data_IF_441633008307
#
_entry.id   IF_441633008307
#
_cell.length_a   1.000
_cell.length_b   1.000
_cell.length_c   1.000
_cell.angle_alpha   90.00
_cell.angle_beta   90.00
_cell.angle_gamma   90.00
#
_symmetry.space_group_name_H-M   'P 1'
#
loop_
_entity.id
_entity.type
_entity.pdbx_description
1 polymer ?
#
# COMPACT_ATOMS: atom_id res chain seq x y z
N UNK A 1 -8.46 -36.13 0.00
CA UNK A 1 -8.38 -36.03 1.55
C UNK A 1 -6.61 -35.70 1.07
N UNK A 2 -6.37 -34.29 0.92
CA UNK A 2 -5.34 -33.53 0.89
C UNK A 2 -4.01 -34.33 1.55
N UNK A 3 -2.48 -34.44 1.38
CA UNK A 3 -1.28 -34.76 2.41
C UNK A 3 -1.78 -34.29 3.74
N UNK A 4 -2.31 -33.02 3.42
CA UNK A 4 -2.00 -32.01 4.93
C UNK A 4 -3.46 -32.46 5.74
N UNK A 5 -4.07 -32.98 5.19
CA UNK A 5 -5.31 -33.70 5.83
C UNK A 5 -5.25 -34.96 6.57
N UNK A 6 -4.63 -35.44 5.61
CA UNK A 6 -3.80 -37.14 6.63
C UNK A 6 -3.05 -37.08 7.48
N UNK A 7 -2.31 -35.88 7.22
CA UNK A 7 -1.19 -35.75 8.52
C UNK A 7 -2.18 -35.23 9.82
N UNK A 8 -2.92 -34.31 9.42
CA UNK A 8 -3.54 -33.43 10.36
C UNK A 8 -5.00 -34.84 11.42
N UNK A 9 -5.18 -35.49 10.34
CA UNK A 9 -6.00 -36.89 10.90
C UNK A 9 -5.74 -37.87 11.81
N UNK A 10 -4.15 -38.66 11.46
CA UNK A 10 -3.45 -39.08 12.21
C UNK A 10 -2.75 -38.60 13.29
N UNK A 11 -2.24 -37.04 13.33
CA UNK A 11 -2.58 -36.58 14.79
C UNK A 11 -3.59 -36.54 15.84
N UNK A 12 -4.62 -36.09 15.19
CA UNK A 12 -5.85 -36.24 15.80
C UNK A 12 -6.10 -37.49 16.72
N UNK A 13 -6.23 -38.36 15.80
CA UNK A 13 -6.34 -39.76 16.10
C UNK A 13 -5.31 -40.45 17.63
N UNK A 14 -4.22 -39.85 17.06
CA UNK A 14 -2.90 -40.00 18.52
C UNK A 14 -3.37 -39.35 19.94
N UNK A 15 -3.60 -38.16 19.53
CA UNK A 15 -4.32 -37.59 20.75
C UNK A 15 -5.42 -38.02 20.70
N UNK A 16 -6.30 -38.63 20.39
CA UNK A 16 -7.68 -39.44 20.95
C UNK A 16 -6.92 -40.61 22.05
N UNK A 17 -6.21 -41.48 21.08
CA UNK A 17 -5.90 -42.42 21.82
C UNK A 17 -4.79 -42.11 23.25
N UNK A 18 -4.07 -41.15 23.41
CA UNK A 18 -3.55 -40.68 24.31
C UNK A 18 -4.26 -40.16 25.60
N UNK A 19 -5.30 -39.56 25.07
CA UNK A 19 -6.29 -39.02 25.97
C UNK A 19 -7.10 -40.45 26.60
N UNK A 20 -7.45 -41.48 26.04
CA UNK A 20 -8.20 -42.80 26.01
C UNK A 20 -6.93 -43.31 27.40
N UNK A 21 -5.96 -43.59 27.11
CA UNK A 21 -5.04 -44.01 27.92
C UNK A 21 -4.82 -43.24 29.13
N UNK A 22 -4.62 -41.80 29.24
CA UNK A 22 -4.72 -41.42 30.36
C UNK A 22 -6.30 -41.15 31.48
N UNK A 23 -6.93 -41.39 30.54
CA UNK A 23 -8.27 -41.61 31.10
C UNK A 23 -8.92 -42.68 32.27
N UNK A 24 -8.10 -44.23 30.98
CA UNK A 24 -8.03 -45.25 32.35
C UNK A 24 -6.89 -45.08 33.23
N UNK A 25 -5.84 -44.61 33.06
CA UNK A 25 -4.73 -44.51 34.05
C UNK A 25 -5.28 -43.70 34.96
N UNK A 26 -6.49 -42.22 35.23
CA UNK A 26 -6.51 -41.76 35.65
C UNK A 26 -7.96 -42.77 36.58
N UNK A 27 -8.74 -43.15 35.94
CA UNK A 27 -9.33 -44.08 36.77
C UNK A 27 -9.08 -45.32 37.54
N UNK A 28 -7.41 -45.50 36.82
CA UNK A 28 -7.23 -47.28 38.10
C UNK A 28 -6.43 -46.35 39.54
N UNK A 29 -6.06 -44.91 39.25
CA UNK A 29 -5.66 -44.28 40.27
C UNK A 29 -6.36 -43.96 41.18
N UNK A 30 -7.81 -43.69 40.98
CA UNK A 30 -8.95 -43.31 41.50
C UNK A 30 -9.62 -44.52 42.33
N UNK A 31 -9.92 -45.24 42.16
CA UNK A 31 -10.67 -46.27 42.36
C UNK A 31 -10.32 -47.83 43.01
N UNK A 32 -8.77 -47.90 42.66
CA UNK A 32 -7.93 -48.46 43.86
C UNK A 32 -6.61 -47.67 44.23
N UNK A 33 -5.95 -46.53 43.79
CA UNK A 33 -4.39 -46.10 44.69
C UNK A 33 -3.69 -47.35 43.57
N UNK A 34 -3.79 -48.19 42.76
CA UNK A 34 -2.83 -49.18 42.48
C UNK A 34 -2.69 -48.68 40.60
N UNK A 35 -1.35 -49.12 40.10
CA UNK A 35 -1.24 -49.18 38.43
C UNK A 35 -2.60 -49.86 38.32
N UNK A 36 -2.57 -49.86 36.57
CA UNK A 36 -3.75 -50.67 36.09
C UNK A 36 -2.68 -52.16 36.15
N UNK A 37 -3.59 -53.17 36.09
CA UNK A 37 -3.16 -54.40 36.53
C UNK A 37 -4.52 -55.30 35.46
N UNK A 38 -3.53 -56.47 34.92
CA UNK A 38 -4.77 -57.09 34.19
C UNK A 38 -5.16 -56.34 32.69
N UNK A 39 -6.68 -56.78 32.70
CA UNK A 39 -6.69 -56.47 31.40
C UNK A 39 -6.74 -54.83 30.96
N UNK A 40 -7.05 -53.94 32.10
CA UNK A 40 -6.58 -52.83 32.05
C UNK A 40 -4.65 -52.46 31.27
N UNK A 41 -3.96 -53.74 31.57
CA UNK A 41 -2.67 -52.97 31.35
C UNK A 41 -2.32 -53.55 29.71
N UNK A 42 -3.90 -54.25 29.33
CA UNK A 42 -3.55 -54.86 28.13
C UNK A 42 -3.82 -54.48 27.18
N UNK A 43 -5.13 -53.66 27.24
CA UNK A 43 -5.70 -52.40 26.95
C UNK A 43 -4.74 -51.30 26.24
N UNK A 44 -4.10 -50.88 27.61
CA UNK A 44 -2.69 -49.63 27.14
C UNK A 44 -1.92 -50.30 26.35
N UNK A 45 -1.43 -51.39 26.79
CA UNK A 45 -0.12 -51.93 26.05
C UNK A 45 -0.91 -52.17 24.41
N UNK A 46 -1.81 -52.38 24.12
CA UNK A 46 -2.77 -52.52 23.18
C UNK A 46 -2.54 -50.70 22.23
N UNK A 47 -3.16 -49.76 22.94
CA UNK A 47 -2.81 -48.32 22.31
C UNK A 47 -1.45 -47.74 22.15
N UNK A 48 -0.23 -48.63 22.63
CA UNK A 48 1.10 -48.01 23.14
C UNK A 48 1.17 -48.75 21.05
N UNK A 49 1.08 -49.81 21.30
CA UNK A 49 1.30 -50.26 20.24
C UNK A 49 0.91 -49.68 18.64
N UNK A 50 -0.26 -49.32 18.89
CA UNK A 50 -0.87 -48.16 17.53
C UNK A 50 -0.72 -47.23 17.14
N UNK A 51 -0.08 -46.61 18.57
CA UNK A 51 0.60 -45.43 18.76
C UNK A 51 2.01 -44.82 18.25
N UNK A 52 2.51 -46.48 18.60
CA UNK A 52 4.08 -46.12 17.88
C UNK A 52 3.88 -46.44 16.43
N UNK A 53 2.95 -47.12 15.92
CA UNK A 53 2.50 -47.24 14.30
C UNK A 53 1.98 -46.35 13.84
N UNK A 54 1.39 -45.59 13.89
CA UNK A 54 0.58 -44.05 13.88
C UNK A 54 1.90 -42.68 13.89
N UNK A 55 2.94 -43.19 14.98
CA UNK A 55 3.97 -42.17 14.99
C UNK A 55 4.76 -42.25 13.72
N UNK A 56 5.10 -43.45 13.42
CA UNK A 56 6.04 -44.02 12.07
C UNK A 56 5.85 -43.81 11.01
N UNK A 57 4.41 -43.69 11.26
CA UNK A 57 3.46 -43.56 9.64
C UNK A 57 3.18 -41.89 9.87
N UNK A 58 3.26 -41.54 10.50
CA UNK A 58 3.23 -39.64 10.70
C UNK A 58 5.04 -39.63 10.34
N UNK A 59 5.82 -40.15 10.49
CA UNK A 59 7.30 -39.70 10.28
C UNK A 59 7.48 -39.62 8.74
N UNK A 60 6.91 -40.51 8.09
CA UNK A 60 6.63 -41.09 6.94
C UNK A 60 6.16 -39.93 6.09
N UNK A 61 5.10 -39.73 6.76
CA UNK A 61 4.30 -38.80 5.45
C UNK A 61 5.02 -37.47 6.08
N UNK A 62 5.04 -36.76 7.05
CA UNK A 62 5.99 -35.95 7.25
C UNK A 62 7.69 -35.62 6.19
N UNK A 63 7.84 -36.70 6.24
CA UNK A 63 8.98 -36.99 5.24
C UNK A 63 8.44 -36.78 3.97
N UNK A 64 7.90 -37.45 3.46
CA UNK A 64 7.09 -37.74 2.24
C UNK A 64 6.91 -35.61 1.89
N UNK A 65 6.70 -35.18 2.80
CA UNK A 65 5.68 -33.70 2.66
C UNK A 65 6.85 -32.75 2.13
N UNK A 66 7.82 -33.18 2.78
CA UNK A 66 9.54 -32.55 3.05
C UNK A 66 10.14 -33.01 1.99
N UNK A 67 9.87 -33.85 1.56
CA UNK A 67 10.90 -34.08 0.19
C UNK A 67 9.70 -34.19 -0.99
N UNK A 68 8.51 -33.89 -0.66
CA UNK A 68 8.10 -32.99 -2.09
C UNK A 68 8.29 -31.65 -1.89
N UNK A 69 8.78 -30.91 -1.47
CA UNK A 69 9.45 -29.41 -1.46
C UNK A 69 10.83 -29.53 -1.87
N UNK A 70 11.38 -30.26 -1.82
CA UNK A 70 12.88 -30.61 -1.99
C UNK A 70 13.52 -31.13 -3.14
N UNK A 71 12.56 -31.92 -4.01
CA UNK A 71 12.51 -32.39 -5.41
C UNK A 71 12.73 -31.35 -6.20
N UNK A 72 13.38 -30.36 -7.25
CA UNK A 72 13.60 -30.10 -8.28
C UNK A 72 12.78 -31.23 -9.57
N UNK A 73 11.75 -30.67 -9.45
CA UNK A 73 10.64 -31.25 -10.54
C UNK A 73 10.02 -32.41 -10.47
N UNK A 74 8.88 -32.40 -9.85
CA UNK A 74 7.75 -33.53 -10.48
C UNK A 74 6.75 -33.02 -10.17
N UNK A 75 5.61 -32.58 -10.76
CA UNK A 75 4.01 -32.33 -10.86
C UNK A 75 3.18 -32.38 -9.55
N UNK A 76 2.39 -31.63 -9.21
CA UNK A 76 1.19 -31.37 -8.31
C UNK A 76 0.28 -32.52 -9.37
N UNK A 77 -0.31 -33.17 -8.98
CA UNK A 77 -1.36 -33.96 -9.19
C UNK A 77 -2.72 -33.11 -10.00
N UNK A 78 -2.73 -33.66 -11.51
CA UNK A 78 -3.79 -32.62 -11.88
C UNK A 78 -5.04 -32.60 -11.11
N UNK A 79 -5.69 -31.64 -10.76
CA UNK A 79 -6.87 -31.94 -10.21
C UNK A 79 -8.32 -31.13 -11.85
N UNK A 80 -8.45 -31.75 -12.80
CA UNK A 80 -9.23 -31.83 -13.45
C UNK A 80 -10.85 -31.63 -13.65
N UNK A 81 -10.97 -31.38 -12.42
CA UNK A 81 -12.08 -31.33 -12.61
C UNK A 81 -13.43 -30.43 -12.97
N UNK A 82 -12.93 -29.28 -13.90
CA UNK A 82 -13.59 -28.29 -14.32
C UNK A 82 -12.93 -27.58 -15.38
N UNK A 83 -13.38 -27.06 -16.61
CA UNK A 83 -12.91 -26.35 -17.84
C UNK A 83 -11.98 -25.41 -17.47
N UNK A 84 -12.27 -24.86 -16.38
CA UNK A 84 -11.15 -23.40 -16.12
C UNK A 84 -10.27 -24.36 -15.31
N UNK A 85 -10.43 -25.12 -14.83
CA UNK A 85 -8.59 -26.01 -13.97
C UNK A 85 -8.01 -26.62 -15.46
N UNK A 86 -8.87 -26.89 -16.28
CA UNK A 86 -7.99 -27.04 -17.63
C UNK A 86 -7.16 -26.20 -18.30
N UNK A 87 -7.76 -25.18 -18.26
CA UNK A 87 -7.04 -24.35 -19.16
C UNK A 87 -5.90 -23.72 -18.45
N UNK A 88 -6.10 -23.55 -17.04
CA UNK A 88 -5.19 -22.99 -15.75
C UNK A 88 -3.55 -24.01 -16.06
N UNK A 89 -3.91 -25.50 -16.33
CA UNK A 89 -2.94 -26.70 -16.68
C UNK A 89 -2.27 -26.44 -17.63
N UNK A 90 -2.88 -26.54 -18.90
CA UNK A 90 -2.16 -26.60 -19.93
C UNK A 90 -1.38 -25.45 -20.58
N UNK A 91 -1.90 -24.18 -20.41
CA UNK A 91 -1.21 -23.19 -19.95
C UNK A 91 -0.13 -22.55 -19.06
N UNK A 92 0.77 -22.94 -18.49
CA UNK A 92 1.02 -22.42 -17.14
C UNK A 92 0.91 -20.94 -17.46
N UNK A 93 0.62 -20.45 -16.09
CA UNK A 93 0.61 -19.21 -16.19
C UNK A 93 1.41 -18.43 -16.43
N UNK A 94 1.39 -17.29 -17.38
CA UNK A 94 2.68 -16.98 -18.18
C UNK A 94 3.05 -16.09 -16.56
N UNK A 95 4.45 -15.94 -16.17
CA UNK A 95 4.34 -15.25 -15.08
C UNK A 95 4.36 -13.99 -15.00
N UNK A 96 3.24 -13.29 -13.99
CA UNK A 96 3.17 -12.30 -13.63
C UNK A 96 4.30 -11.36 -13.35
N UNK A 97 4.85 -11.21 -15.06
CA UNK A 97 6.27 -10.34 -15.08
C UNK A 97 5.57 -8.79 -14.55
N UNK A 98 5.94 -9.14 -13.47
CA UNK A 98 5.63 -7.37 -12.75
C UNK A 98 7.07 -6.71 -13.30
N UNK A 99 6.73 -6.09 -14.73
CA UNK A 99 7.57 -5.44 -15.83
C UNK A 99 7.54 -3.97 -14.78
N UNK A 100 8.69 -4.33 -13.84
CA UNK A 100 8.94 -2.67 -12.99
C UNK A 100 9.62 -1.87 -14.39
N UNK A 101 9.23 -1.02 -14.53
CA UNK A 101 9.29 -0.01 -15.99
C UNK A 101 10.59 0.71 -15.23
N UNK A 102 12.47 0.26 -16.47
CA UNK A 102 13.65 1.07 -15.50
C UNK A 102 13.20 2.45 -16.18
N UNK A 103 12.19 3.14 -16.27
CA UNK A 103 12.28 4.75 -16.28
C UNK A 103 11.86 5.35 -15.23
N UNK A 104 13.10 6.35 -15.17
CA UNK A 104 12.84 7.07 -14.24
C UNK A 104 11.38 7.51 -14.01
N UNK A 105 10.91 7.82 -12.40
CA UNK A 105 9.55 8.40 -11.54
C UNK A 105 9.12 8.93 -12.71
N UNK A 106 7.56 9.75 -13.31
CA UNK A 106 6.62 10.76 -13.79
C UNK A 106 6.77 10.41 -15.42
N UNK A 107 8.15 9.95 -15.96
CA UNK A 107 8.83 9.70 -17.12
C UNK A 107 7.49 8.92 -17.84
N UNK A 108 7.11 7.81 -17.29
CA UNK A 108 5.99 6.57 -17.80
C UNK A 108 4.76 7.64 -17.90
N UNK A 109 4.22 8.56 -16.66
CA UNK A 109 3.32 9.62 -17.16
C UNK A 109 3.48 10.43 -18.24
N UNK A 110 4.65 11.07 -18.41
CA UNK A 110 4.81 12.22 -19.71
C UNK A 110 4.83 11.57 -20.64
N UNK A 111 5.30 9.83 -20.82
CA UNK A 111 4.62 9.24 -22.39
C UNK A 111 3.56 9.26 -22.60
N UNK A 112 3.04 8.63 -21.48
CA UNK A 112 1.29 8.49 -21.99
C UNK A 112 0.61 9.48 -22.49
N UNK A 113 0.63 10.82 -21.25
CA UNK A 113 0.05 11.78 -21.97
C UNK A 113 0.41 12.46 -22.99
N UNK A 114 1.81 12.21 -23.58
CA UNK A 114 2.35 12.66 -25.12
C UNK A 114 1.63 12.10 -26.04
N UNK A 115 1.96 10.94 -25.89
CA UNK A 115 0.80 9.43 -26.97
C UNK A 115 -0.28 9.93 -27.10
N UNK A 116 -1.32 10.31 -26.25
CA UNK A 116 -2.52 10.80 -26.11
C UNK A 116 -2.44 12.27 -26.68
N UNK A 117 -2.33 13.08 -26.51
CA UNK A 117 -1.62 14.24 -27.42
C UNK A 117 -1.09 14.00 -29.26
N UNK A 118 -0.19 13.54 -29.38
CA UNK A 118 -0.17 12.45 -30.78
C UNK A 118 -1.50 11.95 -31.39
N UNK A 119 -1.79 10.92 -30.54
CA UNK A 119 -3.16 10.63 -31.48
C UNK A 119 -4.50 11.60 -31.40
N UNK A 120 -4.43 12.48 -30.34
CA UNK A 120 -5.67 13.82 -30.17
C UNK A 120 -4.88 14.67 -32.06
N UNK A 121 -4.64 14.87 -32.44
CA UNK A 121 -3.22 15.84 -33.26
C UNK A 121 -3.68 14.92 -34.65
N UNK A 122 -3.58 13.48 -34.29
CA UNK A 122 -3.90 12.62 -35.68
C UNK A 122 -5.66 12.52 -36.04
N UNK A 123 -6.62 13.30 -35.43
CA UNK A 123 -8.02 13.35 -35.43
C UNK A 123 -8.21 11.88 -35.96
N UNK A 124 -7.75 11.10 -35.54
CA UNK A 124 -8.51 9.34 -35.25
C UNK A 124 -7.49 8.60 -35.83
N UNK A 125 -6.57 9.09 -36.90
CA UNK A 125 -5.85 8.58 -37.93
C UNK A 125 -4.36 7.37 -37.39
N UNK A 126 -4.28 7.28 -35.83
CA UNK A 126 -3.49 6.65 -35.48
C UNK A 126 -3.79 6.64 -33.58
N UNK A 127 -3.93 5.34 -33.08
CA UNK A 127 -4.50 5.46 -31.95
C UNK A 127 -3.42 5.71 -30.82
N UNK A 128 -3.26 5.49 -29.88
CA UNK A 128 -2.25 6.78 -28.38
C UNK A 128 -1.26 5.36 -27.89
N UNK A 129 -2.53 4.31 -28.31
CA UNK A 129 -1.56 2.80 -28.00
C UNK A 129 -0.61 2.26 -29.46
N UNK A 130 -0.68 2.82 -30.84
CA UNK A 130 -0.03 2.40 -32.33
C UNK A 130 1.09 3.79 -32.11
N UNK A 131 1.10 4.87 -31.39
CA UNK A 131 2.10 5.96 -30.64
C UNK A 131 3.47 4.99 -29.85
N UNK A 132 2.36 4.60 -28.89
CA UNK A 132 3.25 3.81 -28.03
C UNK A 132 4.17 2.95 -28.26
N UNK A 133 3.42 1.98 -29.25
CA UNK A 133 4.19 0.60 -30.03
C UNK A 133 5.39 1.61 -30.83
N UNK A 134 5.45 2.24 -31.70
CA UNK A 134 6.52 2.73 -32.31
C UNK A 134 7.37 3.32 -31.59
N UNK A 135 7.44 3.48 -30.29
CA UNK A 135 8.38 4.21 -29.43
C UNK A 135 8.80 3.30 -28.96
N UNK A 136 8.28 2.00 -28.37
CA UNK A 136 8.67 1.05 -27.98
C UNK A 136 8.53 1.31 -26.35
N UNK A 137 7.53 1.94 -25.77
CA UNK A 137 7.40 2.28 -24.36
C UNK A 137 7.03 0.94 -24.10
N UNK A 138 7.70 0.90 -22.17
CA UNK A 138 7.31 0.27 -21.12
C UNK A 138 5.59 -0.25 -21.72
N UNK A 139 5.56 -1.60 -21.03
CA UNK A 139 3.75 -2.40 -21.14
C UNK A 139 2.98 -1.55 -20.12
N UNK A 140 3.62 -0.69 -18.82
CA UNK A 140 2.94 -0.16 -18.17
C UNK A 140 2.30 1.05 -18.08
N UNK A 141 2.61 1.94 -19.49
CA UNK A 141 2.46 3.28 -20.07
C UNK A 141 1.48 2.33 -20.93
N UNK A 142 1.65 1.37 -21.88
CA UNK A 142 0.42 1.03 -22.89
C UNK A 142 -0.92 0.50 -22.15
N UNK A 143 -0.94 -0.23 -20.76
CA UNK A 143 -1.97 -0.68 -20.35
C UNK A 143 -2.40 0.46 -19.39
N UNK A 144 -2.01 1.47 -18.71
CA UNK A 144 -2.76 2.75 -18.22
C UNK A 144 -3.51 3.82 -19.46
N UNK A 145 -2.61 3.65 -20.66
CA UNK A 145 -3.05 4.79 -21.84
C UNK A 145 -4.34 3.76 -22.76
N UNK A 146 -4.53 2.37 -23.05
CA UNK A 146 -5.39 2.19 -23.31
C UNK A 146 -6.81 1.77 -22.81
N UNK A 147 -6.57 2.26 -21.63
CA UNK A 147 -7.87 1.91 -20.55
C UNK A 147 -8.71 3.07 -19.96
N UNK A 148 -7.95 4.27 -20.55
CA UNK A 148 -8.72 5.57 -20.56
C UNK A 148 -9.75 5.32 -21.17
N UNK A 149 -9.70 4.16 -22.28
CA UNK A 149 -10.81 4.31 -23.23
C UNK A 149 -11.68 2.98 -23.00
N UNK A 150 -11.66 2.20 -22.06
CA UNK A 150 -12.17 1.17 -21.56
C UNK A 150 -13.40 1.13 -20.34
N UNK A 151 -14.00 1.11 -20.61
CA UNK A 151 -15.46 1.49 -19.70
C UNK A 151 -15.75 -0.25 -19.27
N UNK A 152 -14.88 -0.66 -18.36
CA UNK A 152 -15.22 -1.96 -17.47
C UNK A 152 -15.82 -1.79 -16.27
N UNK A 153 -16.57 -3.07 -16.34
CA UNK A 153 -17.71 -3.44 -14.65
C UNK A 153 -16.37 -3.92 -13.89
N UNK A 154 -16.67 -3.62 -12.31
CA UNK A 154 -15.80 -4.30 -11.15
C UNK A 154 -15.53 -5.66 -11.46
N UNK A 155 -16.47 -6.38 -11.95
CA UNK A 155 -16.57 -7.85 -11.87
C UNK A 155 -15.24 -8.64 -12.90
N UNK A 156 -14.44 -7.32 -13.58
CA UNK A 156 -13.61 -8.15 -14.22
C UNK A 156 -12.29 -7.94 -13.36
N UNK A 157 -11.30 -8.92 -13.32
CA UNK A 157 -10.02 -9.26 -12.39
C UNK A 157 -9.18 -8.70 -13.22
N UNK A 158 -9.05 -8.61 -14.09
CA UNK A 158 -7.99 -7.79 -15.21
C UNK A 158 -7.97 -5.98 -14.91
N UNK A 159 -9.51 -5.78 -14.83
CA UNK A 159 -9.91 -3.99 -14.88
C UNK A 159 -9.28 -3.40 -13.54
N UNK A 160 -9.32 -4.52 -12.41
CA UNK A 160 -8.68 -3.71 -11.02
C UNK A 160 -7.30 -4.02 -11.19
N UNK A 161 -6.43 -4.27 -11.42
CA UNK A 161 -4.97 -4.98 -11.87
C UNK A 161 -4.61 -3.81 -12.62
N UNK A 162 -5.46 -2.67 -13.59
CA UNK A 162 -4.72 -1.95 -14.34
C UNK A 162 -4.87 -0.86 -14.16
N UNK A 163 -6.27 -0.44 -13.32
CA UNK A 163 -6.31 0.85 -12.79
C UNK A 163 -5.28 1.60 -11.87
N UNK A 164 -4.85 0.12 -11.10
CA UNK A 164 -3.95 0.44 -10.36
C UNK A 164 -2.64 1.07 -10.81
N UNK A 165 -2.20 0.55 -12.12
CA UNK A 165 -1.38 1.17 -12.96
C UNK A 165 -0.75 2.54 -13.18
N UNK A 166 -2.74 2.84 -13.88
CA UNK A 166 -2.87 4.49 -13.72
C UNK A 166 -2.41 5.55 -12.38
N UNK A 167 -3.22 4.89 -11.70
CA UNK A 167 -3.16 5.20 -10.15
C UNK A 167 -1.56 5.41 -9.79
N UNK A 168 -0.69 4.20 -10.06
CA UNK A 168 0.83 4.15 -9.81
C UNK A 168 1.55 5.26 -10.60
N UNK A 169 1.02 5.51 -12.19
CA UNK A 169 1.83 6.53 -12.81
C UNK A 169 1.27 7.92 -12.41
N UNK A 170 0.57 8.25 -12.38
CA UNK A 170 -0.48 9.56 -11.85
C UNK A 170 0.28 9.66 -9.86
N UNK A 171 0.24 9.07 -9.01
CA UNK A 171 1.16 9.12 -7.99
C UNK A 171 2.48 9.36 -7.97
N UNK A 172 2.95 8.92 -8.92
CA UNK A 172 4.67 9.08 -9.60
C UNK A 172 4.74 10.73 -9.39
N UNK A 173 4.37 11.29 -9.63
CA UNK A 173 4.19 12.92 -9.63
C UNK A 173 3.97 13.76 -8.75
N UNK A 174 3.09 13.39 -7.37
CA UNK A 174 3.26 13.29 -6.41
C UNK A 174 4.21 12.97 -5.57
N UNK A 175 4.71 11.69 -5.54
CA UNK A 175 5.87 11.02 -5.05
C UNK A 175 7.29 12.18 -5.07
N UNK A 176 7.24 12.58 -6.78
CA UNK A 176 8.47 13.24 -7.08
C UNK A 176 8.26 15.06 -6.57
N UNK A 177 7.24 15.20 -6.23
CA UNK A 177 6.56 16.53 -5.64
C UNK A 177 6.76 16.69 -4.30
N UNK A 178 6.83 15.42 -3.11
CA UNK A 178 6.88 15.08 -2.11
C UNK A 178 8.43 15.29 -1.69
N UNK A 179 8.56 16.23 -0.21
CA UNK A 179 10.08 16.50 0.09
C UNK A 179 10.29 17.93 -0.89
N UNK A 180 10.30 18.46 -2.32
CA UNK A 180 10.69 19.22 -2.73
C UNK A 180 10.09 20.65 -2.09
N UNK A 181 8.64 20.46 -1.18
CA UNK A 181 8.14 21.72 -1.03
C UNK A 181 8.66 21.89 0.58
N UNK A 182 8.81 22.53 1.20
CA UNK A 182 8.85 22.51 2.71
C UNK A 182 7.74 22.75 2.96
N UNK A 183 6.70 22.96 2.79
CA UNK A 183 5.50 22.35 3.09
C UNK A 183 5.21 21.04 3.38
N UNK A 184 5.71 20.34 2.47
CA UNK A 184 5.72 18.66 2.74
C UNK A 184 6.90 18.06 3.77
N UNK A 185 7.84 19.15 4.41
CA UNK A 185 8.41 18.58 5.03
C UNK A 185 8.02 19.02 6.73
N UNK A 186 7.52 19.77 6.46
CA UNK A 186 6.79 20.30 7.77
C UNK A 186 5.39 19.76 8.05
N UNK A 187 4.92 19.25 7.17
CA UNK A 187 3.38 18.23 7.17
C UNK A 187 3.39 17.49 8.48
N UNK A 188 4.53 16.37 9.02
CA UNK A 188 4.62 15.71 9.60
C UNK A 188 4.35 16.18 11.27
N UNK A 189 4.45 17.61 11.07
CA UNK A 189 4.46 18.53 12.55
C UNK A 189 3.34 19.43 12.55
N UNK A 190 2.54 18.86 11.37
CA UNK A 190 0.93 20.22 11.12
C UNK A 190 -0.14 18.94 11.30
N UNK A 191 -1.04 19.33 11.68
CA UNK A 191 -2.32 18.32 12.51
C UNK A 191 -3.01 18.70 10.81
N UNK A 192 -3.08 16.65 10.77
CA UNK A 192 -4.25 16.32 9.56
C UNK A 192 -5.53 16.96 9.60
N UNK A 193 -5.84 17.47 8.99
CA UNK A 193 -7.72 17.77 9.09
C UNK A 193 -8.53 17.86 8.45
N UNK A 194 -9.72 17.24 7.77
CA UNK A 194 -10.31 16.83 6.55
C UNK A 194 -11.12 18.57 6.07
N UNK A 195 -11.15 18.63 5.25
CA UNK A 195 -11.49 20.02 4.62
C UNK A 195 -13.10 19.99 4.57
N UNK A 196 -13.32 21.67 4.74
CA UNK A 196 -15.04 21.68 5.15
C UNK A 196 -15.26 21.34 6.36
N UNK A 197 -14.80 20.99 7.43
CA UNK A 197 -14.92 20.73 8.77
C UNK A 197 -14.95 22.24 9.34
N UNK A 198 -15.36 22.72 10.70
CA UNK A 198 -14.99 23.53 11.80
C UNK A 198 -13.98 22.91 12.67
N UNK A 199 -12.86 23.09 12.90
CA UNK A 199 -11.51 22.50 13.56
C UNK A 199 -11.23 23.57 14.96
N UNK A 200 -11.52 23.32 16.14
CA UNK A 200 -11.57 23.77 17.08
C UNK A 200 -9.68 24.45 17.04
N UNK A 201 -9.56 25.67 16.86
CA UNK A 201 -8.24 26.26 17.45
C UNK A 201 -8.03 26.48 18.92
N UNK A 202 -6.94 26.49 19.42
CA UNK A 202 -6.77 27.62 20.74
C UNK A 202 -6.06 28.84 19.98
N UNK A 203 -6.72 30.07 20.62
CA UNK A 203 -6.45 30.92 20.19
C UNK A 203 -5.85 31.86 21.67
N UNK A 204 -6.04 31.65 23.06
CA UNK A 204 -4.56 31.51 23.53
C UNK A 204 -4.65 30.44 24.52
N UNK A 205 -3.20 30.36 25.28
CA UNK A 205 -2.40 29.73 25.83
C UNK A 205 -2.72 30.22 27.64
N UNK A 206 -3.11 29.54 27.80
CA UNK A 206 -2.97 29.48 29.83
C UNK A 206 -1.68 29.62 30.14
N UNK A 207 -1.37 30.61 31.01
CA UNK A 207 -0.18 31.34 31.65
C UNK A 207 0.20 30.69 32.95
N UNK A 208 1.08 30.07 32.47
CA UNK A 208 2.18 29.76 34.02
C UNK A 208 2.98 30.54 34.43
N UNK A 209 4.00 30.77 35.36
CA UNK A 209 4.46 31.45 36.25
C UNK A 209 4.88 31.12 38.03
N UNK A 210 5.75 31.60 38.22
CA UNK A 210 6.17 31.07 39.79
C UNK A 210 5.52 32.43 40.64
N UNK A 211 4.80 31.72 41.37
CA UNK A 211 4.11 32.27 42.42
C UNK A 211 4.66 32.56 44.02
N UNK A 212 4.64 33.41 44.66
CA UNK A 212 5.54 33.02 45.67
C UNK A 212 4.72 32.92 47.15
N UNK A 213 5.67 32.77 48.04
CA UNK A 213 5.16 32.22 49.02
C UNK A 213 4.00 32.72 50.18
N UNK A 214 2.47 32.53 50.14
CA UNK A 214 1.44 32.82 50.85
C UNK A 214 0.75 33.90 49.49
N UNK A 215 1.29 34.00 48.00
CA UNK A 215 0.18 34.57 47.34
C UNK A 215 -1.07 33.48 46.93
N UNK A 216 -1.72 34.12 46.30
CA UNK A 216 -3.00 33.48 45.59
C UNK A 216 -2.50 33.05 44.19
N UNK A 217 -2.82 31.85 43.51
CA UNK A 217 -2.44 31.54 42.46
C UNK A 217 -3.60 31.81 41.56
N UNK A 218 -3.00 32.65 40.43
CA UNK A 218 -3.76 33.13 39.58
C UNK A 218 -4.14 32.23 38.60
N UNK A 219 -5.68 32.06 38.27
CA UNK A 219 -6.64 31.24 37.76
C UNK A 219 -6.70 31.67 36.00
N UNK A 220 -6.03 30.84 35.31
CA UNK A 220 -5.78 31.17 33.70
C UNK A 220 -6.50 30.39 32.96
N UNK A 221 -7.22 30.29 32.39
CA UNK A 221 -8.28 29.28 31.14
C UNK A 221 -8.06 29.83 29.98
N UNK A 222 -7.44 28.68 29.00
CA UNK A 222 -6.96 28.43 27.16
C UNK A 222 -8.60 29.17 26.82
N UNK A 223 -8.37 30.25 25.40
CA UNK A 223 -9.29 30.63 24.60
C UNK A 223 -9.28 29.74 23.46
N UNK A 224 -10.60 29.18 23.08
CA UNK A 224 -10.38 28.51 22.06
C UNK A 224 -11.65 29.26 20.43
N UNK A 225 -10.89 28.80 19.83
CA UNK A 225 -11.95 29.68 18.11
C UNK A 225 -11.99 28.46 17.36
N UNK A 226 -12.42 28.73 16.09
CA UNK A 226 -12.85 27.49 15.29
C UNK A 226 -12.14 28.18 13.81
N UNK A 227 -11.34 27.64 13.30
CA UNK A 227 -11.26 27.44 11.59
C UNK A 227 -11.64 26.59 10.81
N UNK A 228 -11.71 26.87 9.66
CA UNK A 228 -12.42 25.91 8.40
C UNK A 228 -11.78 26.17 7.54
N UNK A 229 -11.12 25.02 7.16
CA UNK A 229 -10.24 24.64 5.75
C UNK A 229 -10.96 24.52 4.58
N UNK A 230 -11.34 25.49 3.86
CA UNK A 230 -12.15 24.84 2.17
C UNK A 230 -10.96 23.93 1.13
N UNK A 231 -11.59 24.03 0.80
CA UNK A 231 -10.99 23.39 -0.82
C UNK A 231 -10.19 24.09 -1.90
N UNK A 232 -9.00 24.05 -2.22
CA UNK A 232 -8.28 25.02 -3.28
C UNK A 232 -7.38 24.68 -4.41
N UNK A 233 -7.39 24.54 -5.26
CA UNK A 233 -6.83 23.57 -6.85
C UNK A 233 -5.76 24.55 -6.97
N UNK A 234 -4.46 24.12 -7.40
CA UNK A 234 -3.70 24.48 -7.90
C UNK A 234 -3.34 23.84 -9.16
N UNK A 235 -2.91 24.97 -10.47
CA UNK A 235 -2.92 24.44 -11.86
C UNK A 235 -2.41 24.96 -12.51
N UNK A 236 -0.98 24.21 -13.59
CA UNK A 236 0.15 24.96 -14.13
C UNK A 236 -0.49 24.62 -15.52
N UNK A 237 -0.11 25.04 -16.43
CA UNK A 237 0.05 24.39 -17.87
C UNK A 237 0.95 24.83 -18.76
N UNK A 238 1.66 23.77 -19.45
CA UNK A 238 2.63 23.79 -19.93
C UNK A 238 2.36 23.99 -21.54
N UNK A 239 2.93 24.73 -22.67
CA UNK A 239 2.74 24.43 -23.76
C UNK A 239 3.85 24.09 -24.27
N UNK A 240 3.68 22.99 -25.32
CA UNK A 240 4.69 22.18 -26.19
C UNK A 240 4.54 22.35 -27.33
N UNK A 241 4.89 22.66 -28.25
CA UNK A 241 4.95 23.06 -30.09
C UNK A 241 4.65 21.04 -30.46
N UNK A 242 4.09 21.45 -31.69
CA UNK A 242 3.46 20.19 -32.13
C UNK A 242 5.25 19.07 -32.48
N UNK A 243 6.02 19.98 -33.08
CA UNK A 243 7.56 19.45 -33.25
C UNK A 243 8.15 19.10 -32.41
N UNK A 244 8.17 19.33 -31.50
CA UNK A 244 8.90 18.67 -29.83
C UNK A 244 8.11 17.89 -29.46
N UNK A 245 6.72 17.89 -29.36
CA UNK A 245 5.88 16.65 -29.54
C UNK A 245 5.81 15.15 -30.24
N UNK A 246 6.14 15.50 -31.57
CA UNK A 246 6.58 14.39 -32.30
C UNK A 246 8.21 13.91 -32.21
N UNK A 247 8.96 14.99 -32.31
CA UNK A 247 10.44 14.86 -32.44
C UNK A 247 11.12 14.59 -30.76
N UNK A 248 10.39 14.66 -30.13
CA UNK A 248 11.57 15.25 -28.60
C UNK A 248 12.24 13.22 -28.49
N UNK A 249 12.97 13.51 -27.37
CA UNK A 249 13.43 12.54 -26.65
C UNK A 249 12.93 12.60 -25.01
N UNK A 250 12.99 11.39 -24.39
CA UNK A 250 12.56 11.18 -23.19
C UNK A 250 13.50 11.83 -22.24
N UNK A 251 14.37 12.60 -22.61
CA UNK A 251 15.43 13.37 -21.81
C UNK A 251 14.70 14.74 -21.70
N UNK A 252 14.35 15.53 -22.59
CA UNK A 252 13.23 16.55 -22.87
C UNK A 252 11.80 16.74 -21.96
N UNK A 253 11.49 15.68 -22.02
CA UNK A 253 10.23 15.66 -20.62
C UNK A 253 10.43 15.66 -19.85
N UNK A 254 11.76 15.08 -18.95
CA UNK A 254 12.16 15.28 -18.17
C UNK A 254 13.06 16.96 -17.44
N UNK A 255 12.94 17.03 -18.53
CA UNK A 255 13.04 18.59 -18.36
C UNK A 255 11.39 19.48 -17.90
N UNK A 256 10.70 19.45 -18.94
CA UNK A 256 9.60 20.38 -18.75
C UNK A 256 9.00 19.67 -17.48
N UNK A 257 9.04 18.29 -16.89
CA UNK A 257 8.48 17.65 -15.60
C UNK A 257 8.87 18.18 -14.48
N UNK A 258 10.32 18.19 -14.24
CA UNK A 258 10.93 18.99 -13.53
C UNK A 258 10.66 20.51 -13.09
N UNK A 259 10.67 21.15 -14.29
CA UNK A 259 10.36 22.67 -14.62
C UNK A 259 8.90 22.95 -13.84
N UNK A 260 7.96 21.90 -14.28
CA UNK A 260 6.94 22.21 -13.88
C UNK A 260 6.71 21.34 -12.40
N UNK A 261 7.37 21.05 -11.73
CA UNK A 261 7.67 20.52 -10.33
C UNK A 261 8.07 21.65 -9.77
N UNK A 262 9.14 22.44 -10.10
CA UNK A 262 9.82 23.05 -9.55
C UNK A 262 9.37 24.15 -9.28
N UNK A 263 8.53 24.64 -10.32
CA UNK A 263 7.62 25.86 -10.39
C UNK A 263 6.49 25.82 -9.62
N UNK A 264 5.76 24.44 -9.22
CA UNK A 264 4.61 24.33 -8.66
C UNK A 264 5.35 23.63 -7.34
N UNK A 265 6.28 23.60 -6.88
CA UNK A 265 7.36 23.50 -5.16
C UNK A 265 6.88 25.24 -5.11
N UNK A 266 7.84 25.90 -6.02
CA UNK A 266 8.26 27.37 -5.66
C UNK A 266 6.91 27.92 -5.47
N UNK A 267 5.71 27.84 -6.02
CA UNK A 267 4.61 28.36 -5.79
C UNK A 267 3.97 28.00 -4.84
N UNK A 268 3.94 26.82 -4.23
CA UNK A 268 2.97 26.59 -3.11
C UNK A 268 3.90 27.07 -1.94
N UNK A 269 5.02 26.66 -1.98
CA UNK A 269 6.04 27.84 -0.52
C UNK A 269 5.99 29.24 -0.68
N UNK A 270 5.76 29.73 -1.85
CA UNK A 270 5.89 31.22 -1.89
C UNK A 270 4.16 31.77 -0.84
N UNK A 271 3.42 30.72 -1.62
CA UNK A 271 1.99 31.07 -0.89
C UNK A 271 1.73 31.06 0.43
N UNK A 272 2.54 29.82 0.94
CA UNK A 272 2.54 29.18 1.94
C UNK A 272 3.09 30.35 3.19
N UNK A 273 4.32 30.71 3.30
CA UNK A 273 5.10 31.60 3.70
C UNK A 273 4.83 33.45 3.63
N UNK A 274 4.48 33.52 2.18
CA UNK A 274 4.29 35.06 2.73
C UNK A 274 3.53 35.71 3.12
N UNK A 275 3.55 36.55 3.98
CA UNK A 275 2.99 37.38 4.88
C UNK A 275 1.82 38.43 4.25
N UNK A 276 2.03 38.91 3.30
CA UNK A 276 0.48 39.37 2.64
C UNK A 276 -0.44 38.63 1.63
N UNK A 277 -0.47 37.34 1.74
CA UNK A 277 -1.07 36.57 1.25
C UNK A 277 -2.31 36.42 2.02
N UNK A 278 -3.06 37.36 1.86
CA UNK A 278 -4.62 37.00 2.47
C UNK A 278 -5.85 35.80 1.62
N UNK A 279 -6.54 35.40 2.49
CA UNK A 279 -7.59 34.12 2.06
C UNK A 279 -8.28 35.27 1.15
N UNK A 280 -8.63 34.32 0.21
CA UNK A 280 -9.48 34.71 -1.44
C UNK A 280 -10.56 33.64 -1.61
N UNK A 281 -11.29 33.60 -2.17
CA UNK A 281 -12.60 32.84 -3.06
C UNK A 281 -11.74 31.95 -3.02
N UNK A 282 -10.87 31.65 -4.09
CA UNK A 282 -10.24 30.41 -4.82
C UNK A 282 -8.61 30.46 -4.20
N UNK A 283 -8.57 31.02 -2.78
CA UNK A 283 -6.33 30.19 -2.40
C UNK A 283 -6.73 30.67 -0.87
N UNK A 284 -6.35 29.84 -0.29
CA UNK A 284 -6.33 30.00 1.48
C UNK A 284 -5.63 31.25 1.60
N UNK A 285 -4.97 31.69 3.04
CA UNK A 285 -4.22 32.74 3.48
C UNK A 285 -2.80 31.63 3.67
N UNK A 286 -1.62 32.18 3.89
CA UNK A 286 -0.72 32.23 4.20
C UNK A 286 -0.82 31.97 5.53
N UNK A 287 0.23 30.70 6.49
CA UNK A 287 0.55 31.10 7.85
C UNK A 287 0.75 31.79 8.69
N UNK A 288 1.17 33.11 7.71
CA UNK A 288 2.09 34.20 8.15
C UNK A 288 1.12 34.93 8.17
N UNK A 289 0.17 35.71 7.66
CA UNK A 289 -0.68 36.40 6.93
C UNK A 289 -1.71 36.48 8.49
N UNK A 290 -1.23 38.37 8.97
CA UNK A 290 -1.17 39.00 9.75
C UNK A 290 -0.96 38.51 11.23
N UNK A 291 0.43 38.38 10.81
CA UNK A 291 1.85 38.18 11.68
C UNK A 291 2.08 39.41 11.97
N UNK A 292 2.52 40.27 12.93
CA UNK A 292 3.44 41.20 12.77
C UNK A 292 4.39 40.84 12.79
N UNK A 293 5.50 41.11 12.17
CA UNK A 293 7.07 40.76 12.14
C UNK A 293 7.39 41.46 12.78
N UNK A 294 8.20 40.96 13.86
CA UNK A 294 8.94 41.70 15.12
C UNK A 294 10.63 41.51 13.90
N UNK A 295 10.77 42.14 13.87
CA UNK A 295 12.42 42.37 13.32
C UNK A 295 13.57 42.44 14.12
N UNK A 296 14.42 41.46 14.07
CA UNK A 296 15.70 40.81 14.22
C UNK A 296 16.22 42.69 15.37
N UNK A 297 16.09 42.69 16.32
CA UNK A 297 16.80 43.65 16.87
C UNK A 297 18.38 43.37 16.66
N UNK A 298 18.77 41.87 16.76
CA UNK A 298 20.65 41.91 16.65
C UNK A 298 21.15 42.44 15.46
N UNK A 299 22.16 43.56 15.68
CA UNK A 299 22.85 43.65 14.87
C UNK A 299 24.18 43.10 15.22
N UNK A 300 24.38 42.28 14.43
CA UNK A 300 25.86 41.31 13.85
C UNK A 300 26.18 39.59 14.40
N UNK A 301 26.05 39.01 13.54
CA UNK A 301 26.58 38.11 13.42
C UNK A 301 27.41 37.62 12.35
#
# INVERSE_FOLDING_TARGET
MTLQQHIDAIKATINDRMKKMSDIMTKAANDNGSTPEGVDEETIKGYEAEIKNLEANLARLEKIQKSQVDLPGTTVPVEGGTSEKGLNSTQGKPPIVETKSNLPPGIGFAIAIKAQAVAALSKGAVTATQVLDSWRAPEIVKNAVTQKALVGTTSEATFGASLVDFQVLSGEFIELLRGKTAVDKLASKMRQVPFNVKVPSQTGASTVGWVGEAKTKPVTNPTFGSVTLTKSKVAGIVMLSEELVRFSNPKADGLVLDDLLKSTAAFIDGQFFDPAKAESTDSPASILNGVEAIPSTGETG
#
